data_IF_506452244925
#
_entry.id   IF_506452244925
#
_cell.length_a   1.000
_cell.length_b   1.000
_cell.length_c   1.000
_cell.angle_alpha   90.00
_cell.angle_beta   90.00
_cell.angle_gamma   90.00
#
_symmetry.space_group_name_H-M   'P 1'
#
loop_
_entity.id
_entity.type
_entity.pdbx_description
1 polymer ?
#
# COMPACT_ATOMS: atom_id res chain seq x y z
N UNK A 1 -2.01 -9.85 15.40
CA UNK A 1 -2.77 -8.90 15.06
C UNK A 1 -2.13 -8.96 13.84
N UNK A 2 -3.13 -8.51 12.58
CA UNK A 2 -2.95 -8.25 11.13
C UNK A 2 -2.56 -6.87 11.22
N UNK A 3 -1.53 -6.49 10.34
CA UNK A 3 -1.32 -4.94 9.73
C UNK A 3 -2.17 -4.42 9.15
N UNK A 4 -2.54 -3.34 9.00
CA UNK A 4 -3.75 -1.94 8.88
C UNK A 4 -3.01 -1.48 7.45
N UNK A 5 -3.89 -0.94 6.55
CA UNK A 5 -3.76 0.33 5.49
C UNK A 5 -4.16 1.50 5.61
N UNK A 6 -3.30 2.38 5.78
CA UNK A 6 -3.52 3.67 6.09
C UNK A 6 -3.76 4.77 4.92
N UNK A 7 -4.85 4.81 4.06
CA UNK A 7 -5.14 5.90 2.95
C UNK A 7 -4.94 7.42 3.82
N UNK A 8 -4.61 8.17 2.75
CA UNK A 8 -4.65 9.78 3.04
C UNK A 8 -4.01 10.51 1.28
N UNK A 9 -4.15 11.80 1.95
CA UNK A 9 -4.11 12.67 0.83
C UNK A 9 -2.53 13.28 1.37
N UNK A 10 -1.42 13.03 0.17
CA UNK A 10 -0.18 13.98 0.57
C UNK A 10 -0.33 15.48 0.36
N UNK A 11 0.98 16.12 0.70
CA UNK A 11 0.88 17.40 0.64
C UNK A 11 0.61 17.96 -0.95
N UNK A 12 0.79 17.09 -2.50
CA UNK A 12 0.90 17.70 -3.47
C UNK A 12 -0.36 17.41 -4.14
N UNK A 13 -1.75 16.91 -2.93
CA UNK A 13 -2.70 16.61 -3.24
C UNK A 13 -2.91 15.27 -3.91
N UNK A 14 -2.05 14.26 -3.77
CA UNK A 14 -2.23 12.67 -4.37
C UNK A 14 -2.81 12.46 -3.47
N UNK A 15 -3.28 10.99 -3.39
CA UNK A 15 -3.95 10.09 -2.71
C UNK A 15 -2.98 9.13 -2.67
N UNK A 16 -2.31 8.18 -1.62
CA UNK A 16 -1.75 7.59 -1.10
C UNK A 16 -2.19 6.71 0.00
N UNK A 17 -1.48 5.57 0.16
CA UNK A 17 -1.76 4.58 1.18
C UNK A 17 -0.46 3.92 1.59
N UNK A 18 -0.37 3.59 2.75
CA UNK A 18 0.72 2.92 3.45
C UNK A 18 0.35 1.67 4.81
N UNK A 19 0.39 0.55 4.67
CA UNK A 19 0.91 -0.68 5.11
C UNK A 19 1.35 -0.44 6.29
N UNK A 20 0.91 -0.56 7.68
CA UNK A 20 1.27 -0.87 9.27
C UNK A 20 1.75 -2.02 9.59
N UNK A 21 2.81 -2.20 9.95
CA UNK A 21 2.36 -3.55 10.56
C UNK A 21 1.61 -3.27 12.39
N UNK A 22 2.04 -4.76 13.28
CA UNK A 22 1.42 -4.53 14.57
C UNK A 22 2.01 -3.72 15.42
N UNK A 23 3.66 -3.14 15.20
CA UNK A 23 4.27 -2.58 16.01
C UNK A 23 4.40 -0.94 15.24
N UNK A 24 3.23 -0.56 14.41
CA UNK A 24 3.16 0.86 14.22
C UNK A 24 3.95 1.21 12.95
N UNK A 25 5.29 0.69 12.50
CA UNK A 25 5.91 0.90 11.85
C UNK A 25 5.76 0.80 10.49
N UNK A 26 5.58 1.35 9.32
CA UNK A 26 5.25 1.66 7.78
C UNK A 26 6.51 0.11 6.78
N UNK A 27 5.50 -1.01 6.74
CA UNK A 27 6.10 -1.98 5.86
C UNK A 27 6.00 -1.96 4.06
N UNK A 28 4.98 -0.78 3.85
CA UNK A 28 4.73 -0.65 2.61
C UNK A 28 4.46 0.13 2.44
N UNK A 29 4.64 1.33 1.41
CA UNK A 29 3.97 2.52 0.52
C UNK A 29 3.46 2.45 -0.53
N UNK A 30 2.29 2.84 -1.16
CA UNK A 30 1.65 2.83 -2.65
C UNK A 30 1.79 4.14 -2.91
N UNK A 31 1.72 3.99 -4.36
CA UNK A 31 2.12 5.36 -5.38
C UNK A 31 1.21 6.71 -5.37
N UNK A 32 1.37 7.24 -5.71
CA UNK A 32 0.69 8.47 -5.96
C UNK A 32 -0.60 8.94 -6.90
N UNK A 33 -1.99 8.36 -6.41
CA UNK A 33 -3.01 8.44 -7.28
C UNK A 33 -3.67 9.50 -7.59
N UNK A 34 -4.57 9.81 -8.37
CA UNK A 34 -5.05 11.30 -8.71
C UNK A 34 -6.38 11.45 -7.71
N UNK A 35 -7.27 10.27 -7.21
CA UNK A 35 -8.28 9.78 -6.49
C UNK A 35 -8.31 8.74 -5.65
N UNK A 36 -9.26 8.93 -4.98
CA UNK A 36 -9.65 7.89 -3.70
C UNK A 36 -9.93 7.04 -4.28
N UNK A 37 -10.44 6.86 -4.89
CA UNK A 37 -11.03 5.73 -5.18
C UNK A 37 -10.21 4.76 -6.32
N UNK A 38 -9.14 5.44 -6.45
CA UNK A 38 -7.96 4.75 -7.35
C UNK A 38 -6.84 3.96 -6.30
N UNK A 39 -6.58 4.72 -5.29
CA UNK A 39 -6.00 4.14 -4.11
C UNK A 39 -6.31 3.02 -3.54
N UNK A 40 -8.21 2.93 -3.23
CA UNK A 40 -8.71 1.91 -2.72
C UNK A 40 -8.65 0.96 -3.29
N UNK A 41 -9.14 0.93 -4.89
CA UNK A 41 -8.40 -0.06 -5.62
C UNK A 41 -7.31 -0.62 -5.84
N UNK A 42 -5.93 0.06 -5.44
CA UNK A 42 -4.53 -0.47 -5.34
C UNK A 42 -4.30 -1.38 -4.68
N UNK A 43 -5.16 -0.65 -2.64
CA UNK A 43 -4.98 -1.15 -1.08
C UNK A 43 -5.47 -2.96 -1.90
N UNK A 44 -6.90 -2.64 -2.60
CA UNK A 44 -7.55 -3.89 -2.36
C UNK A 44 -6.80 -5.09 -3.42
N UNK A 45 -6.36 -4.37 -4.60
CA UNK A 45 -5.09 -5.37 -5.21
C UNK A 45 -3.86 -6.02 -4.36
N UNK A 46 -3.73 -4.88 -4.11
CA UNK A 46 -2.15 -5.62 -2.92
C UNK A 46 -2.93 -6.66 -1.68
N UNK A 47 -4.48 -6.26 -1.30
CA UNK A 47 -4.65 -7.51 -0.16
C UNK A 47 -5.27 -8.62 -0.84
N UNK A 48 -4.92 -8.60 -2.08
CA UNK A 48 -6.02 -10.22 -3.25
C UNK A 48 -4.81 -10.60 -3.31
N UNK A 49 -3.71 -10.12 -4.21
CA UNK A 49 -2.37 -10.29 -4.76
C UNK A 49 -1.06 -10.78 -4.00
N UNK A 50 -0.90 -10.22 -3.00
CA UNK A 50 -0.07 -10.16 -2.37
C UNK A 50 0.33 -11.30 -1.04
N UNK A 51 -0.61 -11.70 -0.66
CA UNK A 51 -0.96 -13.30 0.09
C UNK A 51 -0.62 -13.97 -0.64
N UNK A 52 0.69 -14.93 -0.50
CA UNK A 52 1.09 -15.90 -1.29
C UNK A 52 2.00 -15.77 -2.39
N UNK A 53 2.34 -14.36 -2.37
CA UNK A 53 3.16 -13.93 -3.79
C UNK A 53 4.24 -14.38 -3.88
N UNK A 54 5.05 -14.81 -4.69
CA UNK A 54 5.99 -15.38 -4.65
C UNK A 54 7.20 -14.20 -4.15
N UNK A 55 8.60 -14.05 -3.73
CA UNK A 55 9.64 -13.31 -3.61
C UNK A 55 10.66 -13.48 -5.15
N UNK A 56 10.98 -12.80 -5.77
CA UNK A 56 11.78 -12.88 -7.20
C UNK A 56 12.75 -11.94 -6.67
N UNK A 57 13.83 -12.41 -6.88
CA UNK A 57 15.03 -11.50 -6.79
C UNK A 57 15.59 -11.16 -8.27
N UNK A 58 15.49 -9.74 -8.79
CA UNK A 58 15.69 -9.03 -10.06
C UNK A 58 17.08 -8.90 -9.66
N UNK A 59 18.29 -8.92 -10.49
CA UNK A 59 19.63 -8.45 -10.75
C UNK A 59 19.29 -7.29 -11.38
N UNK A 60 20.43 -6.38 -11.06
CA UNK A 60 20.19 -4.59 -11.75
C UNK A 60 21.40 -4.67 -12.41
#
# INVERSE_FOLDING_TARGET
>A
MAGKFELYKDKAGKYRFRLKASNGQVIATGEAYESKAAAENGIKSVQTNAAGAPTVEVDG
#
